data_IF_044433168351
#
_entry.id   IF_044433168351
#
_cell.length_a   1.000
_cell.length_b   1.000
_cell.length_c   1.000
_cell.angle_alpha   90.00
_cell.angle_beta   90.00
_cell.angle_gamma   90.00
#
_symmetry.space_group_name_H-M   'P 1'
#
loop_
_entity.id
_entity.type
_entity.pdbx_description
1 polymer ?
#
# COMPACT_ATOMS: atom_id res chain seq x y z
N UNK A 1 -22.28 -4.33 4.23
CA UNK A 1 -21.38 -5.55 4.22
C UNK A 1 -20.11 -4.62 3.63
N UNK A 2 -18.82 -4.01 4.57
CA UNK A 2 -18.06 -3.31 4.34
C UNK A 2 -16.82 -3.95 4.35
N UNK A 3 -15.90 -3.96 3.12
CA UNK A 3 -14.76 -4.03 2.76
C UNK A 3 -13.58 -2.98 2.32
N UNK A 4 -12.24 -3.85 3.01
CA UNK A 4 -11.28 -3.04 2.98
C UNK A 4 -10.98 -2.92 1.17
N UNK A 5 -11.05 -3.77 0.80
CA UNK A 5 -10.72 -3.99 -0.81
C UNK A 5 -11.34 -3.40 -1.98
N UNK A 6 -10.83 -3.16 -3.00
CA UNK A 6 -11.87 -2.33 -3.73
C UNK A 6 -12.75 -3.39 -4.31
N UNK A 7 -14.02 -2.73 -4.38
CA UNK A 7 -15.49 -3.54 -4.69
C UNK A 7 -15.69 -2.95 -6.37
N UNK A 8 -16.04 -3.77 -7.41
CA UNK A 8 -16.66 -3.72 -8.59
C UNK A 8 -18.31 -3.03 -8.39
N UNK A 9 -18.57 -1.75 -9.23
CA UNK A 9 -19.68 -1.97 -9.48
C UNK A 9 -19.98 -1.10 -10.75
N UNK A 10 -20.56 -1.96 -11.59
CA UNK A 10 -20.58 -2.12 -13.07
C UNK A 10 -21.05 -1.13 -13.54
N UNK A 11 -21.84 -0.22 -13.39
CA UNK A 11 -22.08 1.40 -13.63
C UNK A 11 -21.53 2.32 -14.25
N UNK A 12 -20.19 1.83 -13.07
CA UNK A 12 -19.00 3.05 -12.69
C UNK A 12 -17.94 2.75 -13.27
N UNK A 13 -17.87 1.68 -14.70
CA UNK A 13 -16.77 1.35 -15.28
C UNK A 13 -16.95 1.96 -16.49
N UNK A 14 -16.53 3.29 -16.93
CA UNK A 14 -16.10 3.79 -18.01
C UNK A 14 -15.00 3.66 -18.29
N UNK A 15 -14.36 3.16 -19.51
CA UNK A 15 -13.52 3.04 -20.06
C UNK A 15 -12.65 5.02 -20.49
N UNK A 16 -11.30 4.68 -20.03
CA UNK A 16 -10.57 6.21 -20.56
C UNK A 16 -9.15 5.47 -21.45
N UNK A 17 -8.95 7.03 -22.10
CA UNK A 17 -7.80 6.52 -22.69
C UNK A 17 -6.54 6.60 -21.62
N UNK A 18 -5.50 5.73 -21.47
CA UNK A 18 -4.59 5.54 -20.37
C UNK A 18 -3.45 6.61 -20.67
N UNK A 19 -3.03 6.03 -22.48
CA UNK A 19 -2.12 6.93 -23.34
C UNK A 19 -1.98 8.49 -23.10
N UNK A 20 -3.49 8.91 -22.90
CA UNK A 20 -3.36 10.40 -22.55
C UNK A 20 -3.51 10.66 -21.32
N UNK A 21 -4.21 9.95 -20.61
CA UNK A 21 -4.46 10.23 -18.55
C UNK A 21 -3.09 10.47 -18.30
N UNK A 22 -2.21 9.16 -18.62
CA UNK A 22 -1.02 8.57 -17.61
C UNK A 22 -0.11 9.96 -16.81
N UNK A 23 0.09 10.47 -18.63
CA UNK A 23 1.35 11.00 -18.51
C UNK A 23 0.99 12.78 -17.45
N UNK A 24 -0.01 12.75 -17.29
CA UNK A 24 -0.62 13.98 -16.45
C UNK A 24 -0.15 13.78 -15.07
N UNK A 25 -0.58 12.50 -14.37
CA UNK A 25 0.19 11.72 -12.95
C UNK A 25 1.43 12.05 -13.35
N UNK A 26 2.47 11.36 -14.57
CA UNK A 26 3.57 11.11 -14.30
C UNK A 26 4.22 11.98 -15.50
N UNK A 27 4.59 13.18 -15.55
CA UNK A 27 4.90 14.03 -16.62
C UNK A 27 6.60 13.77 -16.53
N UNK A 28 6.91 13.64 -18.13
CA UNK A 28 8.40 13.39 -18.30
C UNK A 28 8.99 11.92 -17.77
N UNK A 29 8.39 10.88 -17.38
CA UNK A 29 8.83 9.91 -16.98
C UNK A 29 8.13 8.82 -18.33
N UNK A 30 8.84 7.52 -17.96
CA UNK A 30 8.15 6.43 -18.99
C UNK A 30 7.41 5.57 -17.97
N UNK A 31 6.36 5.13 -18.37
CA UNK A 31 5.31 4.36 -17.65
C UNK A 31 5.13 3.05 -17.73
N UNK A 32 5.56 1.82 -17.75
CA UNK A 32 5.46 0.39 -17.61
C UNK A 32 4.75 -0.09 -16.45
N UNK A 33 3.67 -0.90 -17.61
CA UNK A 33 2.65 -1.75 -16.46
C UNK A 33 3.22 -3.26 -16.05
N UNK A 34 3.53 -3.79 -15.25
CA UNK A 34 4.09 -4.87 -14.74
C UNK A 34 3.07 -5.97 -14.47
N UNK A 35 2.89 -7.10 -13.87
CA UNK A 35 2.30 -8.07 -12.98
C UNK A 35 2.25 -7.73 -12.01
N UNK A 36 2.91 -7.16 -11.32
CA UNK A 36 3.00 -6.54 -10.01
C UNK A 36 3.76 -5.43 -9.47
N UNK A 37 3.77 -4.62 -8.10
CA UNK A 37 4.27 -3.82 -7.99
C UNK A 37 5.80 -4.37 -7.81
N UNK A 38 5.99 -5.08 -7.17
CA UNK A 38 7.01 -6.23 -6.40
C UNK A 38 8.19 -6.62 -7.97
N UNK A 39 7.20 -6.75 -8.67
CA UNK A 39 8.33 -6.98 -10.40
C UNK A 39 8.63 -5.63 -10.73
N UNK A 40 8.05 -4.33 -10.93
CA UNK A 40 8.51 -3.11 -10.76
C UNK A 40 10.06 -2.79 -9.61
N UNK A 41 9.64 -2.99 -8.61
CA UNK A 41 10.95 -2.57 -7.73
C UNK A 41 11.79 -4.07 -7.92
N UNK A 42 11.71 -5.15 -8.96
CA UNK A 42 13.09 -6.43 -9.15
C UNK A 42 13.70 -5.42 -10.51
N UNK A 43 13.12 -4.71 -11.14
CA UNK A 43 13.50 -4.05 -12.52
C UNK A 43 13.88 -2.68 -12.32
N UNK A 44 13.64 -2.22 -10.88
CA UNK A 44 14.93 -0.98 -10.46
C UNK A 44 15.36 -1.22 -9.64
N UNK A 45 15.88 -1.73 -9.35
CA UNK A 45 16.78 -2.73 -8.47
C UNK A 45 17.69 -2.99 -9.37
N UNK A 46 17.59 -3.71 -10.06
CA UNK A 46 18.79 -3.85 -11.80
C UNK A 46 18.87 -2.76 -12.22
N UNK A 47 18.00 -1.42 -12.75
CA UNK A 47 18.53 -0.71 -13.15
C UNK A 47 19.45 0.46 -12.61
N UNK A 48 19.30 0.78 -11.05
CA UNK A 48 19.59 1.11 -10.04
C UNK A 48 21.22 0.25 -9.53
N UNK A 49 21.48 -0.67 -10.53
CA UNK A 49 22.58 -1.38 -9.66
C UNK A 49 22.53 -1.75 -8.14
N UNK A 50 21.75 -1.72 -7.85
CA UNK A 50 21.84 -1.89 -6.59
C UNK A 50 22.38 -3.37 -5.82
N UNK A 51 22.75 -4.56 -6.81
CA UNK A 51 23.74 -5.67 -6.25
C UNK A 51 24.70 -5.67 -5.30
N UNK A 52 24.65 -6.10 -4.21
CA UNK A 52 25.86 -6.14 -3.12
C UNK A 52 25.73 -4.90 -2.23
N UNK A 53 24.53 -3.27 -2.34
CA UNK A 53 24.72 -2.48 -1.67
C UNK A 53 24.24 -2.97 -0.86
N UNK A 54 23.65 -1.18 0.12
CA UNK A 54 22.70 -0.94 1.30
C UNK A 54 21.24 -0.42 0.70
N UNK A 55 20.32 -0.57 1.63
CA UNK A 55 19.03 -0.11 0.84
C UNK A 55 18.39 0.10 2.27
N UNK A 56 18.41 1.78 2.10
CA UNK A 56 17.59 2.05 4.09
C UNK A 56 16.10 1.94 3.54
N UNK A 57 15.69 1.33 4.30
CA UNK A 57 14.10 1.15 4.12
C UNK A 57 13.14 0.79 5.31
N UNK A 58 12.17 1.33 5.59
CA UNK A 58 11.41 1.48 6.75
C UNK A 58 10.61 -0.38 7.37
N UNK A 59 11.35 -0.33 8.49
CA UNK A 59 11.36 -1.45 9.10
C UNK A 59 9.68 -1.89 8.97
N UNK A 60 8.58 -1.09 8.89
CA UNK A 60 7.44 -1.81 9.34
C UNK A 60 6.64 -1.41 7.61
N UNK A 61 6.95 -2.59 6.87
CA UNK A 61 6.14 -2.80 5.79
C UNK A 61 6.49 -3.96 5.39
N UNK A 62 5.98 -4.20 4.27
CA UNK A 62 5.64 -5.52 3.30
C UNK A 62 6.85 -6.34 3.31
N UNK A 63 6.54 -7.69 3.61
CA UNK A 63 7.82 -9.06 3.27
C UNK A 63 8.19 -9.18 1.84
N UNK A 64 6.60 -8.64 1.11
CA UNK A 64 6.86 -9.35 -0.34
C UNK A 64 8.40 -9.03 -1.21
N UNK A 65 8.97 -8.19 -0.77
CA UNK A 65 10.58 -6.89 -1.17
C UNK A 65 11.87 -7.99 -0.59
N UNK A 66 11.16 -9.13 0.21
CA UNK A 66 12.66 -9.74 0.95
C UNK A 66 13.25 -10.70 -0.83
N UNK A 67 12.47 -11.32 -1.36
CA UNK A 67 12.74 -12.37 -2.10
C UNK A 67 13.74 -11.72 -3.25
N UNK A 68 13.67 -9.97 -3.45
CA UNK A 68 14.14 -9.48 -4.32
C UNK A 68 15.81 -8.92 -3.44
N UNK A 69 15.53 -8.41 -2.52
CA UNK A 69 16.42 -8.30 -1.77
C UNK A 69 17.69 -9.33 -1.73
N UNK A 70 17.06 -10.85 -1.26
CA UNK A 70 18.03 -11.63 -1.58
C UNK A 70 18.49 -12.22 -2.84
N UNK A 71 17.63 -12.19 -3.82
CA UNK A 71 17.93 -12.36 -5.32
C UNK A 71 19.21 -11.52 -5.65
N UNK A 72 19.50 -10.28 -5.07
CA UNK A 72 20.40 -9.34 -5.29
C UNK A 72 21.50 -9.07 -4.63
N UNK A 73 21.35 -9.54 -3.62
CA UNK A 73 22.40 -9.61 -2.62
C UNK A 73 22.20 -7.76 -1.86
N UNK A 74 21.34 -7.64 -1.81
CA UNK A 74 20.99 -6.30 -1.37
C UNK A 74 20.82 -6.29 0.31
N UNK A 75 21.65 -5.34 1.09
CA UNK A 75 21.33 -5.46 2.66
C UNK A 75 20.49 -4.38 3.24
N UNK A 76 19.49 -5.09 3.44
CA UNK A 76 18.52 -4.00 4.02
C UNK A 76 19.08 -3.40 5.50
N UNK A 77 18.98 -2.00 5.39
CA UNK A 77 19.31 -1.01 6.37
C UNK A 77 17.89 -0.21 7.22
N UNK A 78 17.82 -0.90 7.96
CA UNK A 78 15.88 -0.84 8.42
C UNK A 78 16.15 0.18 9.66
N UNK A 79 15.29 1.31 8.92
CA UNK A 79 14.46 2.54 9.91
C UNK A 79 13.52 2.59 10.43
N UNK A 80 13.12 2.85 12.06
CA UNK A 80 12.22 3.11 12.55
C UNK A 80 11.18 3.98 11.65
N UNK A 81 9.80 4.19 11.95
CA UNK A 81 9.02 4.90 11.88
C UNK A 81 8.28 5.97 12.81
N UNK A 82 7.38 6.82 12.07
CA UNK A 82 6.98 7.85 12.98
C UNK A 82 5.56 6.97 13.09
N UNK A 83 4.96 7.28 14.60
CA UNK A 83 2.97 6.47 14.99
C UNK A 83 2.74 7.11 13.91
N UNK A 84 2.86 8.47 13.52
CA UNK A 84 1.56 9.78 13.12
C UNK A 84 1.49 9.40 11.63
N UNK A 85 2.66 9.34 10.97
CA UNK A 85 2.75 9.41 9.54
C UNK A 85 2.91 8.01 8.85
N UNK A 86 3.17 6.97 9.84
CA UNK A 86 4.02 5.42 9.59
C UNK A 86 5.02 6.21 8.47
N UNK A 87 5.59 6.80 8.19
CA UNK A 87 6.87 7.45 7.47
C UNK A 87 8.17 6.79 8.33
N UNK A 88 9.55 6.85 7.80
CA UNK A 88 10.61 6.59 8.40
C UNK A 88 10.82 7.87 8.72
N UNK A 89 11.80 7.60 10.25
CA UNK A 89 12.02 8.65 11.11
C UNK A 89 13.29 9.48 10.20
N UNK A 90 13.07 10.43 9.60
CA UNK A 90 14.20 11.44 9.22
C UNK A 90 15.28 11.75 9.75
N UNK A 91 15.42 11.66 11.10
CA UNK A 91 16.84 11.61 12.17
C UNK A 91 17.52 10.77 11.83
N UNK A 92 17.17 9.51 11.33
CA UNK A 92 17.82 8.46 11.33
C UNK A 92 18.85 7.95 10.06
N UNK A 93 18.20 8.84 8.96
CA UNK A 93 18.76 8.68 7.72
C UNK A 93 19.94 8.73 7.59
N UNK A 94 20.22 10.27 8.14
CA UNK A 94 22.07 10.81 7.78
C UNK A 94 22.86 9.74 8.41
N UNK A 95 22.24 9.21 10.11
CA UNK A 95 23.08 8.26 10.80
C UNK A 95 23.28 7.09 10.71
N UNK A 96 22.66 6.63 9.46
CA UNK A 96 22.91 5.10 8.73
C UNK A 96 23.22 4.79 7.44
N UNK A 97 23.28 6.28 6.41
CA UNK A 97 24.21 6.35 5.46
C UNK A 97 25.80 6.22 5.84
N UNK A 98 25.53 4.88 4.60
CA UNK A 98 27.19 4.33 4.60
C UNK A 98 27.95 4.59 3.33
N UNK A 99 29.05 4.12 3.07
CA UNK A 99 29.92 4.61 1.71
C UNK A 99 29.67 2.99 0.59
N UNK A 100 28.49 2.18 1.42
CA UNK A 100 28.06 0.94 0.42
C UNK A 100 26.30 1.50 -0.03
N UNK A 101 25.44 2.70 0.51
CA UNK A 101 24.26 2.82 0.22
C UNK A 101 24.40 4.10 -0.89
N UNK A 102 23.42 2.80 -1.71
CA UNK A 102 22.93 3.11 -2.92
C UNK A 102 21.55 3.91 -3.34
N UNK A 103 20.69 3.34 -2.43
CA UNK A 103 19.05 3.78 -2.36
C UNK A 103 18.78 3.67 -0.98
N UNK A 104 17.63 5.25 -0.98
CA UNK A 104 16.84 4.84 0.37
C UNK A 104 15.60 4.62 -0.22
N UNK A 105 14.57 3.71 -0.08
CA UNK A 105 13.12 3.23 -0.05
C UNK A 105 12.34 3.95 0.68
N UNK A 106 11.52 4.64 0.03
CA UNK A 106 10.44 5.29 0.81
C UNK A 106 9.01 4.79 0.98
N UNK A 107 8.32 4.75 1.68
CA UNK A 107 6.50 4.29 1.12
C UNK A 107 5.77 5.55 1.47
N UNK A 108 4.67 5.53 0.66
CA UNK A 108 3.91 6.56 1.06
C UNK A 108 2.54 5.86 1.47
N UNK A 109 3.21 5.61 2.92
CA UNK A 109 2.26 4.21 3.87
C UNK A 109 0.43 4.70 3.79
N UNK A 110 -0.15 3.88 3.46
CA UNK A 110 -1.84 4.04 3.62
C UNK A 110 -2.43 4.93 2.40
N UNK A 111 -1.44 5.35 2.01
CA UNK A 111 -2.04 6.44 0.82
C UNK A 111 -1.49 8.17 1.10
N UNK A 112 -0.59 8.43 2.16
CA UNK A 112 0.17 9.27 2.57
C UNK A 112 1.14 9.56 1.58
N UNK A 113 1.27 11.08 1.39
CA UNK A 113 2.78 11.63 1.18
C UNK A 113 3.51 11.38 1.77
N UNK A 114 4.89 10.95 1.42
CA UNK A 114 6.17 11.15 2.31
C UNK A 114 6.50 11.96 1.55
N UNK A 115 6.96 13.54 1.96
CA UNK A 115 7.90 14.68 1.53
C UNK A 115 9.41 14.19 0.79
N UNK A 116 9.29 13.74 0.12
CA UNK A 116 11.07 13.20 -1.16
C UNK A 116 11.76 14.97 -1.21
N UNK A 117 11.21 15.95 -1.47
CA UNK A 117 11.59 17.24 -1.75
C UNK A 117 12.56 17.56 0.02
N UNK A 118 12.24 16.81 1.00
CA UNK A 118 12.34 17.45 2.13
C UNK A 118 13.61 16.59 2.39
N UNK A 119 13.47 15.21 1.64
CA UNK A 119 14.17 14.07 2.00
C UNK A 119 15.81 14.47 0.95
N UNK A 120 15.43 15.24 -0.28
CA UNK A 120 16.88 15.62 -1.15
C UNK A 120 17.52 16.69 -0.45
N UNK A 121 17.13 17.56 0.49
CA UNK A 121 17.61 18.85 1.55
C UNK A 121 18.40 17.68 2.06
N UNK A 122 17.89 16.83 2.69
CA UNK A 122 18.82 15.83 3.76
C UNK A 122 19.97 15.47 3.57
N UNK A 123 19.17 15.22 2.02
CA UNK A 123 20.95 14.17 1.44
C UNK A 123 22.02 15.05 0.80
N UNK A 124 21.79 16.21 1.04
CA UNK A 124 22.74 16.96 0.38
C UNK A 124 24.67 16.93 1.01
N UNK A 125 25.62 17.23 0.21
CA UNK A 125 26.68 16.77 0.74
C UNK A 125 27.14 15.15 1.22
N UNK A 126 26.10 14.13 0.35
CA UNK A 126 26.35 12.39 0.62
C UNK A 126 27.08 12.28 -0.69
N UNK A 127 27.27 11.31 -1.25
CA UNK A 127 27.53 10.99 -2.80
C UNK A 127 26.01 10.83 -3.17
N UNK A 128 26.16 10.38 -4.46
CA UNK A 128 24.62 10.18 -5.26
C UNK A 128 23.65 8.98 -4.75
N UNK A 129 23.10 9.43 -4.26
CA UNK A 129 21.94 8.29 -3.06
C UNK A 129 20.41 8.31 -4.11
N UNK A 130 20.31 7.28 -4.66
CA UNK A 130 18.83 7.03 -5.73
C UNK A 130 17.69 6.77 -4.67
N UNK A 131 16.35 7.90 -4.83
CA UNK A 131 15.29 7.81 -3.77
C UNK A 131 14.16 6.95 -4.93
N UNK A 132 13.98 5.89 -4.49
CA UNK A 132 12.89 4.86 -5.10
C UNK A 132 11.59 4.71 -4.07
N UNK A 133 10.51 5.50 -4.41
CA UNK A 133 9.12 6.13 -3.84
C UNK A 133 7.98 4.68 -4.29
N UNK A 134 7.87 3.50 -3.28
CA UNK A 134 6.92 2.86 -3.10
C UNK A 134 5.83 3.20 -3.07
N UNK A 135 5.23 3.90 -4.11
CA UNK A 135 3.89 4.31 -3.91
C UNK A 135 2.69 3.26 -4.36
N UNK A 136 2.48 1.84 -3.82
CA UNK A 136 1.95 0.77 -3.34
C UNK A 136 0.13 1.35 -3.08
N UNK A 137 0.21 2.06 -1.96
CA UNK A 137 -0.70 2.78 -1.28
C UNK A 137 -1.35 4.36 -1.74
N UNK A 138 -0.66 4.76 -2.83
CA UNK A 138 -0.37 5.96 -2.96
C UNK A 138 -0.77 6.62 -4.62
N UNK A 139 -1.53 5.97 -5.10
CA UNK A 139 -1.93 6.79 -6.62
C UNK A 139 -3.09 7.79 -6.18
N UNK A 140 -2.38 8.57 -7.34
CA UNK A 140 -3.54 9.72 -7.13
C UNK A 140 -2.90 10.87 -5.81
N UNK A 141 -2.17 10.16 -5.39
CA UNK A 141 -1.53 11.56 -4.02
C UNK A 141 -0.51 12.59 -4.86
N UNK A 142 -0.58 12.68 -5.91
CA UNK A 142 0.66 13.47 -6.57
C UNK A 142 1.97 12.93 -6.41
N UNK A 143 2.21 11.76 -6.30
CA UNK A 143 3.48 10.75 -5.62
C UNK A 143 4.29 10.11 -6.79
N UNK A 144 5.13 9.60 -7.17
CA UNK A 144 6.13 8.87 -7.93
C UNK A 144 6.74 9.93 -9.13
N UNK A 145 7.06 10.71 -8.68
CA UNK A 145 7.95 11.74 -9.97
C UNK A 145 9.26 12.44 -9.36
N UNK A 146 9.32 11.77 -7.87
CA UNK A 146 10.39 13.30 -7.69
C UNK A 146 11.42 12.52 -6.71
N UNK A 147 11.02 10.88 -6.78
CA UNK A 147 12.48 10.05 -7.24
C UNK A 147 13.50 9.54 -8.57
N UNK A 148 13.72 8.79 -8.55
CA UNK A 148 15.11 8.10 -9.54
C UNK A 148 13.51 7.65 -10.14
N UNK A 149 13.05 6.41 -9.61
CA UNK A 149 11.81 5.42 -9.64
C UNK A 149 10.85 5.30 -8.61
N UNK A 150 10.10 4.96 -9.66
CA UNK A 150 8.46 4.79 -8.43
C UNK A 150 7.45 3.04 -9.19
N UNK A 151 7.48 2.80 -8.21
CA UNK A 151 6.11 1.87 -8.28
C UNK A 151 5.13 1.69 -7.91
N UNK A 152 4.06 1.49 -8.32
CA UNK A 152 2.44 1.39 -8.20
C UNK A 152 2.19 0.10 -7.93
N UNK A 153 1.08 -0.08 -7.01
CA UNK A 153 0.20 -1.80 -6.98
C UNK A 153 -1.32 -1.58 -7.02
N UNK A 154 -1.37 -1.94 -8.49
CA UNK A 154 -2.94 -1.33 -8.88
C UNK A 154 -4.55 -1.71 -8.18
N UNK A 155 -4.21 -3.17 -7.69
CA UNK A 155 -5.16 -3.94 -7.21
C UNK A 155 -5.35 -3.45 -5.31
N UNK A 156 -4.33 -2.96 -5.19
CA UNK A 156 -4.44 -2.13 -3.78
C UNK A 156 -6.43 -1.27 -3.80
N UNK A 157 -6.05 -0.23 -5.02
CA UNK A 157 -7.34 0.85 -5.09
C UNK A 157 -7.91 0.72 -6.27
N UNK A 158 -7.48 -0.27 -7.26
CA UNK A 158 -8.56 -1.20 -8.26
C UNK A 158 -8.63 -2.60 -8.41
N UNK A 159 -9.94 -2.55 -8.95
CA UNK A 159 -10.29 -4.28 -9.13
C UNK A 159 -9.48 -4.87 -10.26
N UNK A 160 -7.90 -4.58 -10.51
CA UNK A 160 -7.51 -5.65 -11.00
C UNK A 160 -7.05 -6.63 -11.50
N UNK A 161 -7.45 -7.33 -10.10
CA UNK A 161 -6.80 -8.75 -9.43
C UNK A 161 -5.22 -9.05 -9.30
N UNK A 162 -4.18 -8.20 -10.25
CA UNK A 162 -2.94 -8.07 -9.93
C UNK A 162 -2.38 -7.27 -10.85
N UNK A 163 -1.41 -6.10 -10.63
CA UNK A 163 -0.99 -5.32 -11.69
C UNK A 163 -0.05 -4.20 -11.01
N UNK A 164 0.77 -4.13 -11.73
CA UNK A 164 2.00 -2.85 -11.00
C UNK A 164 1.63 -2.00 -11.89
N UNK A 165 2.58 -0.79 -11.75
CA UNK A 165 3.08 0.53 -12.55
C UNK A 165 4.38 0.79 -12.01
N UNK A 166 5.83 0.42 -13.19
CA UNK A 166 6.70 1.41 -13.02
C UNK A 166 6.49 2.73 -13.57
N UNK A 167 7.61 3.14 -12.58
CA UNK A 167 7.55 5.04 -13.58
C UNK A 167 9.18 5.22 -13.17
N UNK A 168 9.59 5.11 -14.26
CA UNK A 168 10.96 5.76 -14.47
C UNK A 168 11.87 6.05 -15.32
N UNK A 169 12.98 6.52 -15.33
CA UNK A 169 13.65 7.40 -16.30
C UNK A 169 12.95 6.93 -18.13
N UNK A 170 13.05 7.69 -19.26
CA UNK A 170 12.58 7.62 -20.22
C UNK A 170 13.76 6.33 -21.22
N UNK A 171 15.54 6.72 -20.56
CA UNK A 171 16.33 6.30 -21.48
C UNK A 171 16.61 4.38 -20.60
N UNK A 172 15.42 4.38 -19.54
CA UNK A 172 15.44 2.49 -18.95
C UNK A 172 14.97 1.85 -20.14
N UNK A 173 15.37 1.01 -20.53
CA UNK A 173 15.41 -0.15 -21.41
C UNK A 173 14.47 -1.82 -21.30
N UNK A 174 13.15 -1.26 -20.32
CA UNK A 174 12.51 -2.29 -20.02
C UNK A 174 11.59 -3.25 -20.95
N UNK A 175 11.86 -4.39 -21.29
CA UNK A 175 11.26 -5.63 -22.33
C UNK A 175 10.08 -6.50 -21.63
N UNK A 176 9.28 -6.43 -21.15
CA UNK A 176 8.61 -7.77 -20.49
C UNK A 176 7.99 -8.76 -21.64
N UNK A 177 7.97 -10.12 -21.08
CA UNK A 177 7.12 -11.02 -21.42
C UNK A 177 5.54 -11.20 -21.22
N UNK A 178 4.89 -10.98 -22.26
CA UNK A 178 3.14 -10.85 -21.86
C UNK A 178 2.95 -12.50 -21.04
N UNK A 179 1.42 -11.48 -20.47
CA UNK A 179 0.71 -12.12 -19.30
C UNK A 179 -0.46 -12.90 -19.56
N UNK A 180 -0.61 -14.34 -19.46
CA UNK A 180 -2.11 -14.25 -19.97
C UNK A 180 -3.24 -14.01 -18.45
N UNK A 181 -4.26 -14.35 -18.63
CA UNK A 181 -5.41 -14.00 -17.57
C UNK A 181 -5.45 -15.85 -17.35
N UNK A 182 -5.53 -15.97 -16.18
CA UNK A 182 -5.65 -17.58 -16.15
C UNK A 182 -6.86 -17.71 -14.64
N UNK A 183 -7.18 -18.81 -14.35
CA UNK A 183 -8.21 -19.25 -13.31
C UNK A 183 -8.12 -18.47 -12.16
N UNK A 184 -7.03 -18.97 -12.00
CA UNK A 184 -6.25 -17.96 -10.33
C UNK A 184 -6.89 -16.49 -10.61
N UNK A 185 -6.68 -16.04 -11.75
CA UNK A 185 -7.23 -14.73 -11.94
C UNK A 185 -8.69 -14.26 -11.66
N UNK A 186 -9.57 -15.40 -12.77
CA UNK A 186 -10.61 -15.46 -12.49
C UNK A 186 -11.17 -15.64 -11.08
N UNK A 187 -10.55 -16.46 -10.28
CA UNK A 187 -11.42 -16.62 -8.76
C UNK A 187 -10.86 -15.44 -8.06
N UNK A 188 -9.85 -14.51 -8.21
CA UNK A 188 -9.61 -13.68 -7.60
C UNK A 188 -10.35 -12.41 -8.02
N UNK A 189 -10.58 -12.42 -9.47
CA UNK A 189 -11.66 -11.40 -9.74
C UNK A 189 -12.93 -11.57 -9.00
N UNK A 190 -13.70 -12.52 -8.82
CA UNK A 190 -14.74 -12.77 -7.85
C UNK A 190 -14.85 -12.05 -6.60
N UNK A 191 -13.80 -12.09 -6.39
CA UNK A 191 -13.84 -11.47 -5.22
C UNK A 191 -14.13 -9.78 -4.76
N UNK A 192 -14.18 -9.69 -5.89
CA UNK A 192 -14.24 -7.50 -6.18
C UNK A 192 -16.27 -7.30 -6.47
N UNK A 193 -16.45 -8.73 -6.42
CA UNK A 193 -18.43 -9.26 -6.06
C UNK A 193 -18.39 -8.86 -4.58
N UNK A 194 -19.12 -8.18 -3.97
CA UNK A 194 -20.02 -8.34 -2.57
C UNK A 194 -20.52 -9.83 -2.09
N UNK A 195 -20.99 -10.33 -2.49
CA UNK A 195 -21.41 -11.65 -2.39
C UNK A 195 -20.61 -12.83 -2.28
N UNK A 196 -19.15 -12.47 -3.39
CA UNK A 196 -18.33 -13.54 -3.42
C UNK A 196 -17.53 -13.19 -2.32
N UNK A 197 -17.24 -11.78 -2.46
CA UNK A 197 -15.94 -11.35 -1.26
C UNK A 197 -16.56 -11.97 0.05
N UNK A 198 -17.90 -12.08 0.49
CA UNK A 198 -18.59 -12.40 1.70
C UNK A 198 -18.31 -13.96 2.16
N UNK A 199 -18.68 -14.49 0.68
CA UNK A 199 -18.46 -16.22 0.90
C UNK A 199 -16.77 -16.12 1.55
N UNK A 200 -15.98 -16.00 0.48
CA UNK A 200 -14.43 -16.42 0.64
C UNK A 200 -14.00 -15.81 2.19
N UNK A 201 -14.58 -14.49 2.91
CA UNK A 201 -13.66 -13.64 4.12
C UNK A 201 -14.77 -14.42 5.17
N UNK A 202 -15.80 -15.28 4.79
CA UNK A 202 -16.17 -16.08 6.05
C UNK A 202 -15.56 -17.50 6.50
N UNK A 203 -15.48 -18.37 4.67
CA UNK A 203 -15.00 -19.45 4.96
C UNK A 203 -13.70 -19.20 4.47
N UNK A 204 -13.19 -18.88 3.67
CA UNK A 204 -11.35 -19.30 3.22
C UNK A 204 -10.40 -18.41 4.00
N UNK A 205 -10.65 -18.43 5.41
CA UNK A 205 -9.87 -18.38 6.47
C UNK A 205 -9.70 -20.48 6.63
N UNK A 206 -10.06 -20.78 6.54
CA UNK A 206 -9.79 -22.24 6.81
C UNK A 206 -9.61 -22.69 5.65
N UNK A 207 -9.90 -21.99 4.41
CA UNK A 207 -8.91 -23.08 3.33
C UNK A 207 -7.95 -22.32 2.52
N UNK A 208 -7.57 -20.79 2.99
CA UNK A 208 -6.63 -20.68 2.24
C UNK A 208 -5.05 -20.90 2.55
N UNK A 209 -4.34 -21.56 1.86
CA UNK A 209 -3.08 -22.27 1.85
C UNK A 209 -2.42 -21.23 2.49
N UNK A 210 -1.23 -21.67 3.90
CA UNK A 210 -0.31 -21.02 4.52
C UNK A 210 0.32 -20.07 3.13
N UNK A 211 0.64 -19.07 3.05
CA UNK A 211 1.27 -18.12 1.95
C UNK A 211 2.75 -19.01 2.36
N UNK A 212 2.68 -19.57 1.37
CA UNK A 212 4.61 -20.22 1.41
C UNK A 212 5.30 -19.30 0.85
N UNK A 213 6.07 -18.91 1.63
CA UNK A 213 7.16 -17.86 1.54
C UNK A 213 7.96 -18.04 -0.04
N UNK A 214 7.62 -17.34 -0.89
CA UNK A 214 8.83 -18.06 -1.75
C UNK A 214 10.05 -17.36 -1.92
N UNK A 215 11.15 -18.71 -2.09
CA UNK A 215 12.32 -18.63 -2.07
C UNK A 215 12.74 -17.22 -3.26
N UNK A 216 12.75 -17.73 -4.22
CA UNK A 216 12.55 -16.64 -5.57
C UNK A 216 11.52 -16.02 -6.25
N UNK A 217 11.88 -14.74 -6.37
CA UNK A 217 10.75 -13.85 -7.44
C UNK A 217 10.86 -14.13 -8.63
N UNK A 218 9.95 -14.81 -9.07
CA UNK A 218 9.18 -15.18 -10.76
C UNK A 218 10.27 -13.37 -11.26
N UNK A 219 10.56 -13.99 -12.79
CA UNK A 219 11.01 -12.88 -13.50
C UNK A 219 9.62 -11.75 -13.30
N UNK A 220 10.01 -10.48 -13.93
CA UNK A 220 9.08 -9.53 -14.33
C UNK A 220 8.08 -9.72 -15.18
N UNK A 221 6.75 -9.78 -15.60
CA UNK A 221 6.20 -9.59 -16.70
C UNK A 221 5.06 -8.77 -16.80
N UNK A 222 4.80 -8.09 -17.74
CA UNK A 222 3.49 -7.39 -18.63
C UNK A 222 2.52 -7.40 -17.57
N UNK A 223 1.86 -6.42 -17.50
CA UNK A 223 0.01 -6.68 -17.01
C UNK A 223 -0.49 -6.96 -17.96
N UNK A 224 -1.38 -8.73 -18.00
CA UNK A 224 -2.33 -8.85 -19.13
C UNK A 224 -3.60 -7.66 -19.61
N UNK A 225 -4.06 -8.18 -20.56
CA UNK A 225 -4.88 -7.05 -21.19
C UNK A 225 -6.19 -7.29 -20.31
N UNK A 226 -6.41 -7.84 -19.60
CA UNK A 226 -7.94 -7.73 -18.57
C UNK A 226 -7.85 -6.79 -17.82
N UNK A 227 -6.51 -7.21 -16.98
CA UNK A 227 -6.12 -6.05 -15.74
C UNK A 227 -5.93 -5.13 -16.38
N UNK A 228 -5.63 -5.16 -17.30
CA UNK A 228 -5.68 -3.18 -17.74
C UNK A 228 -6.63 -2.70 -18.46
N UNK A 229 -7.45 -3.45 -19.30
CA UNK A 229 -8.50 -2.98 -19.25
C UNK A 229 -9.59 -2.94 -18.06
N UNK A 230 -9.55 -3.58 -16.74
CA UNK A 230 -10.44 -3.21 -15.76
C UNK A 230 -9.47 -1.74 -14.77
N UNK A 231 -8.17 -1.75 -15.30
CA UNK A 231 -7.74 -0.23 -14.50
C UNK A 231 -8.23 0.89 -15.48
N UNK A 232 -8.59 0.73 -16.83
CA UNK A 232 -8.87 1.84 -17.73
C UNK A 232 -10.43 2.39 -17.65
N UNK A 233 -11.34 0.98 -16.88
CA UNK A 233 -12.81 1.33 -17.02
C UNK A 233 -12.58 2.30 -15.82
N UNK A 234 -11.83 1.64 -14.31
CA UNK A 234 -12.12 2.18 -13.10
C UNK A 234 -11.34 3.65 -12.93
N UNK A 235 -10.45 4.05 -13.66
CA UNK A 235 -10.13 5.13 -13.21
C UNK A 235 -10.19 6.45 -13.40
N UNK A 236 -11.22 6.32 -14.41
CA UNK A 236 -12.16 7.84 -14.53
C UNK A 236 -13.29 7.57 -13.22
N UNK A 237 -13.41 6.50 -13.05
CA UNK A 237 -14.58 6.53 -11.17
C UNK A 237 -13.68 6.95 -10.61
N UNK A 238 -12.68 6.40 -10.19
CA UNK A 238 -12.09 6.88 -9.15
C UNK A 238 -11.49 8.37 -8.97
N UNK A 239 -10.91 9.04 -9.96
CA UNK A 239 -10.23 10.36 -10.59
C UNK A 239 -11.76 11.11 -9.80
N UNK A 240 -13.16 10.81 -10.30
CA UNK A 240 -14.47 11.70 -9.86
C UNK A 240 -14.85 11.36 -8.57
N UNK A 241 -14.04 10.24 -7.81
CA UNK A 241 -14.76 10.21 -6.57
C UNK A 241 -13.94 10.38 -4.91
N UNK A 242 -12.25 10.79 -5.85
CA UNK A 242 -11.64 11.13 -4.83
C UNK A 242 -11.85 11.75 -3.91
N UNK A 243 -12.63 13.24 -3.69
CA UNK A 243 -12.48 14.29 -3.44
C UNK A 243 -13.39 13.55 -2.31
N UNK A 244 -14.88 13.06 -3.32
CA UNK A 244 -15.64 12.65 -1.83
C UNK A 244 -14.87 11.74 -0.79
N UNK A 245 -14.23 10.85 -1.52
CA UNK A 245 -13.79 9.89 -0.37
C UNK A 245 -12.43 10.85 0.26
N UNK A 246 -12.10 11.72 0.56
CA UNK A 246 -11.05 12.46 1.28
C UNK A 246 -12.17 12.66 2.36
N UNK A 247 -12.76 13.68 1.80
CA UNK A 247 -14.21 14.23 2.74
C UNK A 247 -14.30 13.09 3.84
N UNK A 248 -14.50 12.07 3.09
CA UNK A 248 -15.70 11.00 4.36
C UNK A 248 -14.25 10.38 4.96
N UNK A 249 -13.00 10.26 4.74
CA UNK A 249 -11.75 9.77 5.21
C UNK A 249 -11.99 10.76 6.49
N UNK A 250 -11.97 11.98 6.80
CA UNK A 250 -11.56 12.61 7.48
C UNK A 250 -12.53 12.85 8.44
N UNK A 251 -14.27 12.66 8.17
CA UNK A 251 -15.06 12.88 8.74
C UNK A 251 -15.00 11.04 9.77
N UNK A 252 -14.51 10.07 9.26
CA UNK A 252 -14.65 8.88 9.95
C UNK A 252 -13.55 9.05 10.65
N UNK A 253 -12.23 9.45 10.79
CA UNK A 253 -10.81 9.79 11.57
C UNK A 253 -11.70 10.40 12.73
N UNK A 254 -12.90 11.89 12.38
CA UNK A 254 -12.66 12.33 13.39
C UNK A 254 -14.01 11.51 14.58
N UNK A 255 -14.88 10.83 13.80
CA UNK A 255 -15.57 9.77 14.91
C UNK A 255 -14.83 8.72 15.63
N UNK A 256 -13.57 7.69 14.91
CA UNK A 256 -12.49 6.80 15.42
C UNK A 256 -12.08 7.87 16.96
N UNK A 257 -11.39 9.46 16.43
CA UNK A 257 -10.54 10.23 17.51
C UNK A 257 -11.78 10.21 18.78
N UNK A 258 -12.82 10.49 18.60
CA UNK A 258 -14.61 10.58 19.71
C UNK A 258 -13.98 9.04 20.74
N UNK A 259 -13.51 7.84 19.76
CA UNK A 259 -13.79 6.84 20.72
C UNK A 259 -11.90 6.55 21.15
N UNK A 260 -11.01 8.13 21.31
CA UNK A 260 -9.34 7.48 21.08
C UNK A 260 -8.61 6.41 20.92
N UNK A 261 -8.80 6.43 19.43
CA UNK A 261 -8.15 6.08 18.49
C UNK A 261 -7.40 7.25 18.06
N UNK A 262 -5.57 7.00 17.85
CA UNK A 262 -5.05 7.63 16.98
C UNK A 262 -4.93 7.66 15.76
N UNK A 263 -5.17 8.52 15.04
CA UNK A 263 -5.03 8.29 13.05
C UNK A 263 -4.07 8.81 12.66
N UNK A 264 -3.82 8.66 11.44
CA UNK A 264 -2.86 9.21 10.38
C UNK A 264 -3.23 10.41 10.23
N UNK A 265 -2.09 11.38 10.13
CA UNK A 265 -1.77 12.04 9.04
C UNK A 265 -2.75 12.29 7.85
N UNK A 266 -3.44 13.43 7.54
CA UNK A 266 -4.30 13.56 6.61
C UNK A 266 -3.62 14.51 5.50
N UNK A 267 -2.79 14.86 5.46
CA UNK A 267 -2.13 16.47 5.00
C UNK A 267 -1.68 15.74 3.47
N UNK A 268 -2.79 15.74 2.24
CA UNK A 268 -1.95 15.35 0.88
C UNK A 268 -2.75 13.67 0.70
N UNK A 269 -3.29 13.05 1.88
CA UNK A 269 -3.48 11.73 2.02
C UNK A 269 -4.73 10.84 1.19
N UNK A 270 -4.84 10.29 0.36
CA UNK A 270 -5.55 9.71 -0.86
C UNK A 270 -6.48 8.64 0.45
N UNK A 271 -6.04 8.17 1.10
CA UNK A 271 -6.51 6.92 2.14
C UNK A 271 -6.58 5.77 1.49
N UNK A 272 -5.79 5.10 0.53
CA UNK A 272 -6.18 3.71 0.00
C UNK A 272 -6.51 3.57 1.35
N UNK A 273 -6.17 2.93 2.55
CA UNK A 273 -6.12 2.71 3.78
C UNK A 273 -6.79 3.29 5.08
N UNK A 274 -7.89 3.79 5.13
CA UNK A 274 -8.07 4.59 6.48
C UNK A 274 -7.90 3.57 7.71
N UNK A 275 -6.38 3.74 8.06
CA UNK A 275 -5.61 3.05 8.96
C UNK A 275 -5.76 3.93 10.53
N UNK A 276 -5.85 3.64 11.74
CA UNK A 276 -5.88 3.82 12.93
C UNK A 276 -5.18 3.08 14.25
N UNK A 277 -4.48 3.34 15.20
CA UNK A 277 -4.12 2.81 16.09
C UNK A 277 -5.38 2.70 16.92
N UNK A 278 -5.55 1.59 17.54
CA UNK A 278 -6.32 1.41 18.59
C UNK A 278 -5.81 2.25 19.70
N UNK A 279 -6.53 2.39 20.81
CA UNK A 279 -5.94 3.05 22.02
C UNK A 279 -4.87 2.34 23.29
N UNK A 280 -4.36 2.89 23.61
CA UNK A 280 -3.14 1.74 24.08
C UNK A 280 -3.40 0.87 25.26
N UNK A 281 -4.47 0.86 25.86
CA UNK A 281 -5.02 0.22 26.64
C UNK A 281 -5.59 -1.09 26.19
N UNK A 282 -6.03 -0.71 25.27
CA UNK A 282 -6.90 -1.95 24.55
C UNK A 282 -5.88 -2.82 23.30
N UNK A 283 -4.75 -2.43 23.43
CA UNK A 283 -3.69 -2.82 22.44
C UNK A 283 -3.76 -4.16 22.01
N UNK A 284 -3.73 -5.02 23.41
CA UNK A 284 -3.58 -6.48 23.43
C UNK A 284 -5.36 -7.42 22.88
N UNK A 285 -6.06 -6.18 23.16
CA UNK A 285 -7.82 -6.98 22.61
C UNK A 285 -7.96 -6.26 20.90
N UNK A 286 -7.27 -5.49 20.24
CA UNK A 286 -6.95 -5.46 18.79
C UNK A 286 -7.78 -6.28 18.13
N UNK A 287 -7.27 -7.74 18.33
CA UNK A 287 -7.51 -8.57 16.99
C UNK A 287 -9.27 -9.35 17.27
N UNK A 288 -9.26 -9.12 19.01
CA UNK A 288 -10.78 -9.65 19.75
C UNK A 288 -11.68 -8.51 18.58
N UNK A 289 -11.21 -7.45 18.69
CA UNK A 289 -12.13 -5.85 18.28
C UNK A 289 -12.14 -6.17 16.75
N UNK A 290 -11.17 -6.60 15.89
CA UNK A 290 -11.65 -6.87 14.50
C UNK A 290 -12.36 -8.54 14.27
N UNK A 291 -12.18 -9.47 15.49
CA UNK A 291 -13.01 -10.38 15.23
C UNK A 291 -14.77 -10.37 15.61
N UNK A 292 -14.75 -9.38 16.27
CA UNK A 292 -15.90 -8.96 17.06
C UNK A 292 -16.64 -7.60 15.70
N UNK A 293 -15.86 -6.85 15.00
CA UNK A 293 -16.30 -6.31 14.02
C UNK A 293 -16.48 -7.05 12.70
N UNK A 294 -16.20 -8.46 12.40
CA UNK A 294 -16.52 -9.06 11.46
C UNK A 294 -17.71 -9.66 11.22
N UNK A 295 -18.17 -9.86 12.83
CA UNK A 295 -19.73 -10.77 13.05
C UNK A 295 -20.82 -9.58 12.74
N UNK A 296 -20.29 -7.93 12.51
CA UNK A 296 -21.03 -6.66 12.28
C UNK A 296 -21.02 -6.60 10.48
N UNK A 297 -20.32 -7.52 9.93
CA UNK A 297 -20.52 -7.60 8.61
C UNK A 297 -19.44 -6.33 8.12
N UNK A 298 -18.25 -6.11 9.46
CA UNK A 298 -17.00 -5.01 9.01
C UNK A 298 -16.24 -5.97 9.14
N UNK A 299 -15.42 -5.47 7.48
CA UNK A 299 -14.02 -6.56 7.52
C UNK A 299 -12.75 -6.11 7.36
N UNK A 300 -12.48 -5.14 8.74
CA UNK A 300 -11.18 -4.54 8.82
C UNK A 300 -10.00 -5.61 8.38
N UNK A 301 -9.07 -5.09 8.04
CA UNK A 301 -7.99 -5.77 7.85
C UNK A 301 -6.66 -4.93 8.54
N UNK A 302 -5.43 -5.95 8.96
CA UNK A 302 -4.32 -5.40 9.62
C UNK A 302 -3.19 -5.57 9.08
N UNK A 303 -2.78 -4.62 8.33
CA UNK A 303 -1.54 -4.70 7.60
C UNK A 303 -0.55 -4.72 8.24
N UNK A 304 0.75 -5.46 7.77
CA UNK A 304 1.80 -6.00 8.29
C UNK A 304 2.01 -6.22 9.95
N UNK A 305 0.78 -6.91 10.61
CA UNK A 305 0.93 -6.65 11.94
C UNK A 305 1.74 -7.85 12.31
N UNK A 306 2.75 -8.15 11.43
CA UNK A 306 3.77 -9.04 11.41
C UNK A 306 4.96 -8.47 11.40
N UNK A 307 5.71 -8.25 11.93
CA UNK A 307 7.26 -6.76 11.70
C UNK A 307 7.90 -8.01 10.85
N UNK A 308 8.59 -7.12 9.64
CA UNK A 308 9.68 -8.00 9.25
C UNK A 308 11.22 -8.56 10.02
N UNK A 309 11.43 -7.10 10.69
CA UNK A 309 12.33 -7.03 12.03
C UNK A 309 12.34 -7.77 13.26
N UNK A 310 13.48 -8.80 13.83
CA UNK A 310 12.82 -9.30 15.10
C UNK A 310 13.50 -8.24 16.31
N UNK A 311 13.88 -7.07 16.15
CA UNK A 311 14.58 -6.15 17.37
C UNK A 311 13.59 -5.11 17.66
N UNK A 312 12.81 -5.45 18.53
CA UNK A 312 11.81 -4.57 19.33
C UNK A 312 12.36 -3.42 19.72
N UNK A 313 13.38 -2.96 20.66
CA UNK A 313 13.96 -2.39 20.83
C UNK A 313 14.63 -1.50 20.25
N UNK A 314 15.45 -1.62 18.99
CA UNK A 314 15.61 -0.60 17.82
C UNK A 314 14.81 -0.23 16.84
N UNK A 315 13.40 -0.79 17.05
CA UNK A 315 12.35 -0.42 16.04
C UNK A 315 11.14 -0.52 17.02
N UNK A 316 11.03 0.17 17.99
CA UNK A 316 10.00 0.37 19.48
C UNK A 316 8.59 0.53 18.63
N UNK A 317 8.28 1.79 17.82
CA UNK A 317 7.43 2.29 17.07
C UNK A 317 6.86 1.40 15.76
N UNK A 318 7.88 0.76 15.39
CA UNK A 318 7.32 -0.47 14.06
C UNK A 318 6.50 -1.74 14.64
N UNK A 319 6.59 -2.15 16.02
CA UNK A 319 5.94 -2.95 17.07
C UNK A 319 5.11 -2.56 17.37
N UNK A 320 5.37 -1.22 17.67
CA UNK A 320 3.95 -0.56 18.14
C UNK A 320 2.51 -0.58 17.49
N UNK A 321 3.30 -0.01 16.31
CA UNK A 321 2.30 -0.09 15.08
C UNK A 321 1.65 -0.93 14.96
N UNK A 322 2.84 -2.44 14.47
CA UNK A 322 2.10 -3.51 14.07
C UNK A 322 1.24 -4.37 15.21
N UNK A 323 1.40 -4.10 16.41
CA UNK A 323 0.72 -4.63 17.27
C UNK A 323 -1.29 -3.70 17.38
N UNK A 324 -1.11 -2.60 17.02
CA UNK A 324 -2.35 -1.21 17.63
C UNK A 324 -2.88 -1.02 16.38
N UNK A 325 -2.39 -1.43 14.77
CA UNK A 325 -2.85 -0.93 13.93
C UNK A 325 -4.49 -1.66 13.60
N UNK A 326 -5.63 -0.88 13.10
CA UNK A 326 -6.44 -1.47 12.20
C UNK A 326 -6.70 -0.34 10.87
N UNK A 327 -7.08 -1.54 9.74
CA UNK A 327 -7.46 -0.83 8.86
C UNK A 327 -9.04 -1.00 8.33
N UNK A 328 -9.51 0.41 8.53
CA UNK A 328 -11.14 0.47 8.44
C UNK A 328 -11.72 0.47 6.70
N UNK A 329 -12.61 -0.44 6.77
CA UNK A 329 -13.68 -0.46 5.23
C UNK A 329 -13.49 1.12 5.00
N UNK A 330 -13.17 1.56 3.79
CA UNK A 330 -13.73 2.64 2.92
C UNK A 330 -13.43 3.07 1.59
N UNK A 331 -14.58 2.71 1.19
CA UNK A 331 -15.04 2.72 -0.73
C UNK A 331 -15.06 3.88 -0.57
N UNK A 332 -15.11 4.18 -2.38
CA UNK A 332 -15.97 5.33 -3.12
C UNK A 332 -17.38 5.86 -3.09
N UNK A 333 -17.59 4.51 -2.71
CA UNK A 333 -19.13 4.67 -2.42
C UNK A 333 -19.60 4.74 -1.03
N UNK A 334 -18.99 4.63 -0.26
CA UNK A 334 -19.46 4.60 0.86
C UNK A 334 -20.31 6.06 1.52
N UNK A 335 -21.02 6.47 2.01
CA UNK A 335 -21.68 8.00 2.83
C UNK A 335 -21.09 7.71 3.99
N UNK A 336 -21.76 8.91 4.87
CA UNK A 336 -21.78 9.21 6.10
C UNK A 336 -22.94 8.41 7.11
N UNK A 337 -23.54 7.71 6.84
CA UNK A 337 -24.18 6.83 7.04
C UNK A 337 -24.19 5.82 6.94
N UNK A 338 -22.82 5.22 6.15
CA UNK A 338 -22.33 3.83 6.49
C UNK A 338 -21.27 3.91 7.83
N UNK A 339 -20.49 4.74 8.01
CA UNK A 339 -19.60 5.39 8.74
C UNK A 339 -20.56 5.36 10.06
N UNK A 340 -21.38 6.10 10.21
CA UNK A 340 -22.18 6.06 11.05
C UNK A 340 -22.54 4.53 11.82
N UNK A 341 -22.81 3.69 11.28
CA UNK A 341 -23.36 2.26 11.55
C UNK A 341 -21.58 1.70 11.96
N UNK A 342 -20.92 1.63 10.92
CA UNK A 342 -19.14 1.06 11.22
C UNK A 342 -18.97 1.82 13.16
N UNK A 343 -19.48 2.98 13.11
CA UNK A 343 -19.18 3.22 14.49
C UNK A 343 -20.00 3.08 15.96
N UNK A 344 -21.16 2.79 15.13
CA UNK A 344 -22.00 2.52 16.21
C UNK A 344 -21.83 0.93 16.80
N UNK A 345 -21.23 0.21 15.81
CA UNK A 345 -21.13 -0.74 15.97
C UNK A 345 -19.78 -1.02 16.74
N UNK A 346 -18.89 -0.60 16.50
CA UNK A 346 -17.22 -0.27 17.33
C UNK A 346 -17.19 0.42 18.37
N UNK A 347 -18.10 1.36 18.88
CA UNK A 347 -18.55 1.83 19.65
C UNK A 347 -18.99 0.99 21.36
N UNK A 348 -20.10 -0.07 20.30
CA UNK A 348 -20.78 -1.07 21.55
C UNK A 348 -19.77 -2.24 21.65
N UNK A 349 -18.88 -2.59 20.67
CA UNK A 349 -18.37 -3.38 21.04
C UNK A 349 -16.78 -2.92 22.28
N UNK A 350 -16.31 -1.87 21.72
CA UNK A 350 -15.88 -1.30 23.17
C UNK A 350 -16.34 -1.17 24.63
N UNK A 351 -17.50 -0.66 24.53
CA UNK A 351 -18.06 -0.46 25.80
C UNK A 351 -18.46 -2.31 26.75
N UNK A 352 -18.09 -3.20 25.94
CA UNK A 352 -18.14 -4.84 26.17
C UNK A 352 -16.33 -4.96 26.69
N UNK A 353 -15.60 -4.05 26.51
CA UNK A 353 -14.25 -4.62 26.44
C UNK A 353 -13.42 -3.83 27.99
#
# INVERSE_FOLDING_TARGET
MYFVHPQIKLKELKKVNLSERLPFYFPGKQIVFTDMGRSAFKIIAENLNLQGSDLLMPAYICDVFTPVLQQYNIRPVFLDIDLKTFHIKKEEIRKKITKKTKAIFICHTYGLPFDVDALRKELQGFQKISIIEDCAHAFGAGVGNKGEAAFFSLYKQFPTVRGGILVCPKDWQVSLPKTSFNLRDFVSFLNYFPAFAFLFKRYGSEIAPKVVRREKMPDPASLNKRSLCLFSRSLGYFEKSLEKRKELALFFQQELKKLGFEVQEDKGNVFCLLSALVPKDLQDKRDEIVKELRKHRIFCIRIWKDPIVLDKERFPNTFEAAKRVINFPLQNHHTKKDVNKMMAALSYILKKK
#
